data_IF_553297889738
#
_entry.id   IF_553297889738
#
_cell.length_a   1.000
_cell.length_b   1.000
_cell.length_c   1.000
_cell.angle_alpha   90.00
_cell.angle_beta   90.00
_cell.angle_gamma   90.00
#
_symmetry.space_group_name_H-M   'P 1'
#
loop_
_entity.id
_entity.type
_entity.pdbx_description
1 polymer ?
#
# COMPACT_ATOMS: atom_id res chain seq x y z
N UNK A 1 20.06 6.08 -15.49
CA UNK A 1 20.33 6.76 -14.59
C UNK A 1 19.02 7.46 -14.10
N UNK A 2 18.59 6.40 -13.05
CA UNK A 2 17.22 6.15 -12.24
C UNK A 2 17.04 7.41 -11.91
N UNK A 3 16.30 8.46 -12.32
CA UNK A 3 15.95 9.90 -11.85
C UNK A 3 15.03 9.68 -10.27
N UNK A 4 15.69 9.58 -9.57
CA UNK A 4 15.00 9.09 -8.19
C UNK A 4 14.55 10.85 -7.61
N UNK A 5 13.32 10.80 -8.52
CA UNK A 5 12.47 11.98 -8.12
C UNK A 5 12.40 12.01 -6.51
N UNK A 6 12.38 13.36 -5.79
CA UNK A 6 11.81 13.42 -4.21
C UNK A 6 10.11 13.12 -4.13
N UNK A 7 9.58 12.58 -5.18
CA UNK A 7 8.06 11.96 -5.05
C UNK A 7 8.29 10.67 -4.63
N UNK A 8 9.11 9.87 -5.28
CA UNK A 8 9.14 8.74 -4.49
C UNK A 8 10.19 8.43 -3.69
N UNK A 9 11.35 9.26 -3.27
CA UNK A 9 11.26 9.30 -1.81
C UNK A 9 10.75 9.55 -1.18
N UNK A 10 9.77 10.52 -0.83
CA UNK A 10 8.58 11.20 0.21
C UNK A 10 7.92 9.28 0.47
N UNK A 11 7.78 8.83 -1.00
CA UNK A 11 6.48 7.60 -0.92
C UNK A 11 7.08 6.38 -0.12
N UNK A 12 8.84 6.20 -0.08
CA UNK A 12 9.12 5.01 0.08
C UNK A 12 9.30 5.40 1.73
N UNK A 13 9.44 6.52 2.08
CA UNK A 13 9.33 6.59 3.68
C UNK A 13 8.41 6.28 4.04
N UNK A 14 7.00 6.67 3.77
CA UNK A 14 5.91 7.18 3.93
C UNK A 14 5.18 5.18 4.08
N UNK A 15 5.45 4.53 2.93
CA UNK A 15 5.57 3.19 3.04
C UNK A 15 6.17 2.75 4.20
N UNK A 16 7.22 2.98 4.76
CA UNK A 16 8.35 1.68 5.12
C UNK A 16 8.29 2.93 6.91
N UNK A 17 8.07 4.04 6.99
CA UNK A 17 7.26 4.19 8.13
C UNK A 17 5.89 3.68 8.57
N UNK A 18 4.99 3.35 7.78
CA UNK A 18 3.60 3.09 7.68
C UNK A 18 4.07 1.49 8.86
N UNK A 19 4.72 0.70 8.10
CA UNK A 19 5.27 -0.67 8.12
C UNK A 19 5.80 -0.76 9.52
N UNK A 20 6.85 -0.15 10.10
CA UNK A 20 7.28 0.07 11.04
C UNK A 20 6.08 0.87 12.44
N UNK A 21 5.25 1.22 12.23
CA UNK A 21 4.22 2.00 12.51
C UNK A 21 3.78 0.54 13.19
N UNK A 22 3.07 -0.12 12.06
CA UNK A 22 2.55 -1.39 12.21
C UNK A 22 2.95 -2.32 12.76
N UNK A 23 4.38 -2.81 12.57
CA UNK A 23 5.09 -3.73 14.16
C UNK A 23 5.07 -3.79 15.06
N UNK A 24 5.21 -1.78 15.44
CA UNK A 24 5.52 -1.73 17.32
C UNK A 24 4.10 -2.08 17.91
N UNK A 25 3.04 -1.03 17.00
CA UNK A 25 1.63 -0.61 17.56
C UNK A 25 0.28 -2.11 17.33
N UNK A 26 -0.40 -2.73 18.09
CA UNK A 26 -0.83 -3.62 17.37
C UNK A 26 -2.14 -3.71 17.18
N UNK A 27 -2.15 -2.13 17.94
CA UNK A 27 -3.93 -1.55 17.06
C UNK A 27 -4.11 -0.63 16.05
N UNK A 28 -2.17 -0.44 15.48
CA UNK A 28 -2.13 0.40 14.22
C UNK A 28 -2.53 -1.09 12.99
N UNK A 29 -1.83 -2.19 13.62
CA UNK A 29 -1.73 -3.54 12.90
C UNK A 29 -2.51 -3.70 12.36
N UNK A 30 -4.23 -3.67 12.94
CA UNK A 30 -5.38 -4.33 12.52
C UNK A 30 -5.62 -3.04 11.28
N UNK A 31 -5.51 -1.50 11.43
CA UNK A 31 -6.31 -0.38 10.24
C UNK A 31 -5.17 -0.96 8.99
N UNK A 32 -3.72 -0.88 9.36
CA UNK A 32 -3.00 -1.45 8.43
C UNK A 32 -2.95 -2.57 7.57
N UNK A 33 -4.16 -3.22 8.21
CA UNK A 33 -4.10 -4.39 7.27
C UNK A 33 -5.49 -4.88 6.92
N UNK A 34 -6.48 -3.66 7.00
CA UNK A 34 -7.48 -3.65 6.34
C UNK A 34 -7.12 -2.55 4.77
N UNK A 35 -5.97 -1.67 5.36
CA UNK A 35 -5.45 -0.65 4.36
C UNK A 35 -5.42 -1.66 3.44
N UNK A 36 -4.13 -2.92 3.61
CA UNK A 36 -3.35 -3.22 2.35
C UNK A 36 -4.65 -4.27 1.98
N UNK A 37 -5.42 -4.94 2.73
CA UNK A 37 -6.81 -5.76 2.19
C UNK A 37 -7.50 -5.07 1.28
N UNK A 38 -8.06 -3.76 1.14
CA UNK A 38 -8.14 -2.63 0.04
C UNK A 38 -7.44 -1.90 -0.74
N UNK A 39 -6.27 -2.29 -0.83
CA UNK A 39 -5.11 -1.90 -1.97
C UNK A 39 -4.93 -2.95 -2.90
N UNK A 40 -4.67 -4.41 -2.08
CA UNK A 40 -4.73 -5.58 -3.01
C UNK A 40 -5.62 -5.80 -3.70
N UNK A 41 -6.84 -5.92 -2.94
CA UNK A 41 -8.58 -6.33 -3.73
C UNK A 41 -8.84 -5.50 -4.36
N UNK A 42 -8.57 -3.91 -4.40
CA UNK A 42 -8.38 -2.65 -5.19
C UNK A 42 -7.73 -3.23 -6.98
N UNK A 43 -6.41 -3.51 -6.29
CA UNK A 43 -5.41 -4.23 -7.57
C UNK A 43 -6.16 -5.62 -8.20
N UNK A 44 -6.70 -6.55 -7.80
CA UNK A 44 -7.25 -7.65 -8.01
C UNK A 44 -8.64 -6.91 -8.58
N UNK A 45 -9.37 -6.19 -8.23
CA UNK A 45 -10.63 -6.01 -9.00
C UNK A 45 -10.26 -5.20 -10.44
N UNK A 46 -9.05 -4.43 -10.23
CA UNK A 46 -8.88 -4.10 -11.83
C UNK A 46 -8.33 -4.65 -12.60
N UNK A 47 -7.59 -5.99 -12.57
CA UNK A 47 -6.90 -6.96 -13.01
C UNK A 47 -8.11 -8.44 -13.35
N UNK A 48 -9.21 -8.19 -12.64
CA UNK A 48 -10.50 -9.03 -13.12
C UNK A 48 -11.22 -8.58 -14.39
N UNK A 49 -10.59 -9.26 -15.28
CA UNK A 49 -11.08 -8.30 -16.36
C UNK A 49 -13.09 -8.30 -16.17
N UNK A 50 -13.77 -6.88 -16.43
CA UNK A 50 -14.76 -6.87 -16.56
C UNK A 50 -15.14 -7.72 -17.61
N UNK A 51 -16.08 -8.76 -17.08
CA UNK A 51 -16.94 -9.62 -18.04
C UNK A 51 -17.73 -8.28 -18.89
N UNK A 52 -17.75 -7.95 -19.99
CA UNK A 52 -18.70 -7.05 -20.71
C UNK A 52 -19.76 -8.19 -20.69
N UNK A 53 -21.17 -8.05 -20.67
CA UNK A 53 -22.27 -8.50 -21.34
C UNK A 53 -22.06 -8.87 -22.53
#
# INVERSE_FOLDING_TARGET
HQNFSVRSLVVLVLISGSIWLAAIDPSYRARFADLAYFGVGGYFGQLVPRRKE
#
